data_IF_412631723176
#
_entry.id   IF_412631723176
#
_cell.length_a   1.000
_cell.length_b   1.000
_cell.length_c   1.000
_cell.angle_alpha   90.00
_cell.angle_beta   90.00
_cell.angle_gamma   90.00
#
_symmetry.space_group_name_H-M   'P 1'
#
loop_
_entity.id
_entity.type
_entity.pdbx_description
1 polymer ?
#
# COMPACT_ATOMS: atom_id res chain seq x y z
N UNK A 1 25.75 29.82 -8.80
CA UNK A 1 25.44 28.30 -7.70
C UNK A 1 24.06 28.06 -7.86
N UNK A 2 23.16 28.19 -9.17
CA UNK A 2 22.31 27.62 -8.85
C UNK A 2 21.73 26.64 -9.69
N UNK A 3 22.75 26.41 -11.06
CA UNK A 3 22.71 25.13 -11.77
C UNK A 3 22.73 23.83 -10.77
N UNK A 4 23.67 23.81 -9.43
CA UNK A 4 23.97 22.56 -9.16
C UNK A 4 22.98 21.94 -8.04
N UNK A 5 21.97 23.36 -7.55
CA UNK A 5 20.93 22.64 -7.14
C UNK A 5 19.92 21.96 -7.63
N UNK A 6 20.06 22.89 -9.10
CA UNK A 6 18.90 22.43 -10.05
C UNK A 6 19.02 20.96 -10.75
N UNK A 7 20.16 20.76 -10.82
CA UNK A 7 20.60 19.09 -11.72
C UNK A 7 20.44 18.69 -10.19
N UNK A 8 20.69 18.48 -9.05
CA UNK A 8 20.52 17.69 -7.99
C UNK A 8 18.72 17.06 -7.81
N UNK A 9 18.13 18.24 -8.03
CA UNK A 9 16.66 18.32 -7.85
C UNK A 9 16.28 17.44 -9.36
N UNK A 10 16.55 17.92 -10.13
CA UNK A 10 16.29 16.75 -11.69
C UNK A 10 16.82 14.83 -11.67
N UNK A 11 17.32 15.08 -10.68
CA UNK A 11 18.62 13.78 -10.15
C UNK A 11 17.47 13.10 -8.95
N UNK A 12 17.00 13.71 -8.22
CA UNK A 12 16.15 12.75 -7.60
C UNK A 12 14.62 13.07 -7.45
N UNK A 13 14.13 13.53 -8.66
CA UNK A 13 13.14 13.05 -9.27
C UNK A 13 12.96 12.26 -10.44
N UNK A 14 14.31 12.01 -10.98
CA UNK A 14 14.43 10.78 -11.52
C UNK A 14 14.50 9.26 -10.99
N UNK A 15 14.92 9.34 -9.33
CA UNK A 15 14.64 8.16 -8.90
C UNK A 15 13.61 7.75 -7.87
N UNK A 16 12.79 9.31 -7.83
CA UNK A 16 11.80 9.19 -7.00
C UNK A 16 10.33 8.75 -8.35
N UNK A 17 10.68 8.77 -9.72
CA UNK A 17 9.53 8.00 -10.20
C UNK A 17 9.57 6.37 -10.15
N UNK A 18 8.29 6.23 -9.47
CA UNK A 18 8.41 4.35 -9.54
C UNK A 18 7.84 4.11 -10.90
N UNK A 19 8.99 3.52 -11.56
CA UNK A 19 8.73 2.45 -13.00
C UNK A 19 7.66 1.49 -12.71
N UNK A 20 6.14 1.79 -12.37
CA UNK A 20 5.01 1.12 -12.14
C UNK A 20 4.91 0.35 -13.50
N UNK A 21 5.47 -0.21 -14.49
CA UNK A 21 4.90 -1.29 -15.19
C UNK A 21 3.68 -2.17 -15.12
N UNK A 22 3.88 -2.14 -13.50
CA UNK A 22 2.63 -3.38 -13.30
C UNK A 22 1.61 -3.10 -13.62
N UNK A 23 1.00 -1.77 -13.72
CA UNK A 23 -0.72 -1.61 -13.93
C UNK A 23 -0.82 -0.86 -15.79
N UNK A 24 0.56 -1.72 -16.50
CA UNK A 24 0.00 -1.29 -17.89
C UNK A 24 -0.70 -2.60 -18.73
N UNK A 25 -1.37 -3.46 -17.98
CA UNK A 25 -2.44 -4.32 -18.57
C UNK A 25 -3.73 -3.84 -18.57
N UNK A 26 -4.27 -3.15 -19.31
CA UNK A 26 -6.09 -3.20 -19.72
C UNK A 26 -6.99 -4.41 -18.86
N UNK A 27 -7.03 -3.88 -17.02
CA UNK A 27 -7.84 -4.56 -16.96
C UNK A 27 -8.78 -4.75 -17.63
N UNK A 28 -9.55 -5.64 -18.10
CA UNK A 28 -10.78 -6.59 -17.86
C UNK A 28 -11.71 -5.69 -17.69
N UNK A 29 -12.91 -4.34 -18.54
CA UNK A 29 -13.40 -3.73 -17.94
C UNK A 29 -14.11 -4.36 -16.77
N UNK A 30 -14.25 -3.87 -15.66
CA UNK A 30 -15.59 -5.24 -14.82
C UNK A 30 -16.78 -4.02 -15.40
N UNK A 31 -17.70 -4.75 -15.68
CA UNK A 31 -18.99 -4.45 -16.52
C UNK A 31 -19.86 -4.10 -15.55
N UNK A 32 -20.61 -3.50 -14.84
CA UNK A 32 -21.52 -3.04 -13.58
C UNK A 32 -22.19 -4.01 -13.73
N UNK A 33 -22.40 -5.06 -13.08
CA UNK A 33 -23.76 -5.72 -13.07
C UNK A 33 -24.38 -5.37 -12.19
N UNK A 34 -25.46 -5.19 -12.71
CA UNK A 34 -27.09 -4.37 -12.53
C UNK A 34 -27.13 -5.58 -11.16
N UNK A 35 -27.29 -4.70 -10.00
CA UNK A 35 -27.78 -5.07 -8.65
C UNK A 35 -29.20 -6.02 -8.91
N UNK A 36 -29.00 -7.09 -8.66
CA UNK A 36 -30.68 -8.21 -9.14
C UNK A 36 -31.01 -8.15 -7.41
N UNK A 37 -32.49 -7.63 -7.61
CA UNK A 37 -33.24 -7.88 -6.33
C UNK A 37 -33.07 -8.99 -5.64
N UNK A 38 -32.89 -8.63 -4.29
CA UNK A 38 -32.67 -9.91 -3.14
C UNK A 38 -33.51 -10.56 -2.91
N UNK A 39 -33.46 -11.98 -3.95
CA UNK A 39 -34.56 -13.38 -3.71
C UNK A 39 -34.01 -14.05 -2.60
N UNK A 40 -34.39 -13.43 -1.07
CA UNK A 40 -34.18 -14.63 0.04
C UNK A 40 -34.44 -15.87 -0.01
N UNK A 41 -34.39 -17.10 -1.10
CA UNK A 41 -34.62 -17.67 -0.91
C UNK A 41 -34.13 -18.85 -2.56
N UNK A 42 -32.89 -17.92 -3.09
CA UNK A 42 -32.46 -18.66 -3.48
C UNK A 42 -31.15 -19.24 -3.36
N UNK A 43 -30.85 -20.54 -3.22
CA UNK A 43 -29.46 -21.39 -2.99
C UNK A 43 -28.84 -20.42 -4.28
N UNK A 44 -27.11 -19.97 -3.61
CA UNK A 44 -26.60 -19.76 -4.85
C UNK A 44 -26.05 -20.66 -5.56
N UNK A 45 -25.82 -21.01 -7.00
CA UNK A 45 -25.50 -21.82 -7.13
C UNK A 45 -24.20 -22.96 -7.00
N UNK A 46 -23.88 -23.93 -7.32
CA UNK A 46 -22.96 -24.59 -6.40
C UNK A 46 -21.63 -24.28 -7.48
N UNK A 47 -20.45 -23.82 -6.21
CA UNK A 47 -18.92 -23.23 -6.78
C UNK A 47 -18.38 -24.15 -8.13
N UNK A 48 -18.49 -23.27 -9.45
CA UNK A 48 -17.68 -23.88 -10.63
C UNK A 48 -16.51 -23.62 -10.65
N UNK A 49 -15.60 -22.83 -9.85
CA UNK A 49 -14.44 -23.00 -10.19
C UNK A 49 -13.40 -23.96 -9.46
N UNK A 50 -12.27 -24.61 -10.01
CA UNK A 50 -12.14 -25.85 -9.28
C UNK A 50 -11.06 -24.84 -7.87
N UNK A 51 -11.25 -24.12 -7.75
CA UNK A 51 -10.40 -23.45 -6.69
C UNK A 51 -11.68 -23.56 -5.45
N UNK A 52 -13.03 -23.92 -6.09
CA UNK A 52 -13.84 -23.83 -5.05
C UNK A 52 -14.25 -24.42 -3.52
N UNK A 53 -14.00 -23.46 -2.89
CA UNK A 53 -13.81 -24.12 -1.84
C UNK A 53 -13.32 -25.44 -1.57
N UNK A 54 -12.17 -25.77 -1.62
CA UNK A 54 -10.83 -26.97 -0.92
C UNK A 54 -10.53 -26.40 0.11
N UNK A 55 -10.68 -27.20 1.10
CA UNK A 55 -10.52 -27.22 2.73
C UNK A 55 -10.86 -25.31 3.32
N UNK A 56 -11.18 -25.45 4.60
CA UNK A 56 -11.31 -24.26 5.40
C UNK A 56 -9.49 -24.23 5.89
N UNK A 57 -9.43 -22.86 4.94
CA UNK A 57 -7.58 -22.43 5.54
C UNK A 57 -7.90 -22.19 7.02
N UNK A 58 -6.84 -23.41 7.65
CA UNK A 58 -6.25 -23.53 9.24
C UNK A 58 -5.58 -22.34 9.39
N UNK A 59 -6.02 -20.62 9.58
CA UNK A 59 -5.31 -19.80 10.12
C UNK A 59 -4.57 -20.14 11.17
N UNK A 60 -4.50 -21.00 11.80
CA UNK A 60 -3.36 -21.38 13.25
C UNK A 60 -2.43 -22.18 12.58
N UNK A 61 -2.47 -22.74 11.34
CA UNK A 61 -1.19 -23.89 10.94
C UNK A 61 -0.82 -22.92 9.59
N UNK A 62 -1.30 -21.60 9.46
CA UNK A 62 -0.32 -20.63 8.64
C UNK A 62 0.38 -19.58 8.97
N UNK A 63 1.24 -19.60 8.95
CA UNK A 63 2.42 -18.38 9.56
C UNK A 63 1.60 -17.34 9.02
N UNK A 64 1.60 -15.99 9.89
CA UNK A 64 0.54 -14.73 9.30
C UNK A 64 2.07 -14.25 9.70
N UNK A 65 2.48 -13.71 8.13
CA UNK A 65 3.84 -13.35 7.29
C UNK A 65 2.89 -11.75 7.45
N UNK A 66 3.34 -11.03 8.16
CA UNK A 66 2.56 -9.59 8.25
C UNK A 66 4.08 -8.73 7.39
N UNK A 67 3.97 -9.31 5.69
CA UNK A 67 5.16 -8.53 4.94
C UNK A 67 4.81 -6.99 5.00
N UNK A 68 3.19 -6.36 5.12
CA UNK A 68 2.94 -4.99 5.30
C UNK A 68 3.42 -3.55 6.38
N UNK A 69 3.69 -4.52 7.56
CA UNK A 69 3.91 -4.47 8.04
C UNK A 69 5.51 -3.89 9.05
N UNK A 70 6.14 -4.69 8.43
CA UNK A 70 7.65 -5.05 8.09
C UNK A 70 7.73 -3.91 7.33
N UNK A 71 7.19 -3.83 5.83
CA UNK A 71 6.98 -2.92 5.04
C UNK A 71 7.28 -1.31 5.52
N UNK A 72 5.99 -1.29 6.09
CA UNK A 72 5.79 -0.01 6.49
C UNK A 72 6.67 0.31 7.71
N UNK A 73 6.94 -0.32 9.04
CA UNK A 73 8.12 0.08 10.09
C UNK A 73 9.36 0.40 9.17
N UNK A 74 9.89 -0.38 8.16
CA UNK A 74 11.15 -0.10 7.58
C UNK A 74 10.85 1.09 6.33
N UNK A 75 9.66 1.33 5.97
CA UNK A 75 9.48 2.50 5.78
C UNK A 75 9.47 3.81 6.87
N UNK A 76 9.50 3.64 7.88
CA UNK A 76 9.12 4.87 8.97
C UNK A 76 10.72 5.04 9.25
N UNK A 77 11.38 3.94 9.37
CA UNK A 77 13.16 4.10 9.84
C UNK A 77 13.33 4.83 9.01
N UNK A 78 13.70 4.30 7.61
CA UNK A 78 14.11 5.35 6.77
C UNK A 78 13.73 6.64 6.72
N UNK A 79 12.50 6.81 6.77
CA UNK A 79 12.27 8.66 6.99
C UNK A 79 12.61 9.31 8.05
N UNK A 80 12.72 8.98 9.08
CA UNK A 80 13.32 9.10 10.36
C UNK A 80 14.57 9.12 10.10
N UNK A 81 15.78 8.73 9.68
CA UNK A 81 17.16 8.88 9.50
C UNK A 81 17.31 9.85 8.07
N UNK A 82 16.66 9.93 7.28
CA UNK A 82 16.36 10.83 6.35
C UNK A 82 16.39 12.24 6.82
N UNK A 83 15.60 12.66 7.86
CA UNK A 83 14.74 13.66 7.88
C UNK A 83 16.57 14.43 9.52
N UNK A 84 16.78 13.41 9.97
CA UNK A 84 17.73 13.47 11.00
C UNK A 84 19.25 13.69 10.01
N UNK A 85 19.41 13.16 9.19
CA UNK A 85 20.57 13.60 8.08
C UNK A 85 20.43 14.89 7.52
N UNK A 86 18.57 15.73 7.42
CA UNK A 86 18.49 16.94 7.00
C UNK A 86 18.37 17.61 8.29
N UNK A 87 19.25 17.51 9.71
CA UNK A 87 19.01 18.04 10.34
C UNK A 87 17.36 18.59 10.99
N UNK A 88 16.34 17.80 10.46
CA UNK A 88 15.01 17.97 11.01
C UNK A 88 14.44 16.90 12.26
N UNK A 89 13.88 17.21 13.09
CA UNK A 89 13.12 16.49 14.07
C UNK A 89 12.40 16.01 13.77
N UNK A 90 11.99 14.39 14.15
CA UNK A 90 10.72 13.78 13.80
C UNK A 90 9.38 14.17 14.62
N UNK A 91 8.55 14.68 13.82
CA UNK A 91 7.74 14.93 15.16
C UNK A 91 6.91 13.92 15.35
N UNK A 92 6.44 13.35 16.68
CA UNK A 92 6.09 11.97 16.75
C UNK A 92 4.76 12.07 17.22
N UNK A 93 3.25 11.23 16.97
CA UNK A 93 2.54 11.31 16.74
C UNK A 93 1.56 12.78 17.39
N UNK A 94 2.39 13.23 18.49
CA UNK A 94 1.80 14.26 19.35
C UNK A 94 2.48 15.20 19.28
N UNK A 95 3.20 15.83 18.05
CA UNK A 95 3.62 16.99 17.27
C UNK A 95 2.91 17.85 16.03
N UNK A 96 2.69 19.06 16.05
CA UNK A 96 1.79 19.46 15.34
C UNK A 96 2.52 21.12 14.96
N UNK A 97 3.34 21.25 14.00
CA UNK A 97 3.51 22.21 13.64
C UNK A 97 4.62 23.02 14.60
N UNK A 98 5.35 22.30 15.09
CA UNK A 98 6.69 22.08 16.25
C UNK A 98 6.27 22.41 17.46
N UNK A 99 5.07 21.80 18.12
CA UNK A 99 4.33 22.45 19.24
C UNK A 99 3.29 21.36 19.69
N UNK A 100 4.30 20.27 20.73
CA UNK A 100 3.57 19.41 21.67
C UNK A 100 1.77 19.43 22.29
N UNK A 101 0.91 18.33 21.66
CA UNK A 101 -0.57 18.52 21.41
C UNK A 101 -0.60 17.35 22.08
N UNK A 102 -0.49 17.10 24.10
CA UNK A 102 -0.81 16.45 24.88
C UNK A 102 -2.73 16.99 25.03
#
# INVERSE_FOLDING_TARGET
>A
MTGLVGRLLAWVGLLSKPSGRHRATPGRRSRPVAAAPLTLGTSLPAHRSPYGLHDTIDGTTTIAVRPYVTAHEQRQRRRELAMAAMGLDMPGPYWIHGTEVA
#
